data_IF_425704441839
#
_entry.id   IF_425704441839
#
_cell.length_a   1.000
_cell.length_b   1.000
_cell.length_c   1.000
_cell.angle_alpha   90.00
_cell.angle_beta   90.00
_cell.angle_gamma   90.00
#
_symmetry.space_group_name_H-M   'P 1'
#
loop_
_entity.id
_entity.type
_entity.pdbx_description
1 polymer ?
#
# COMPACT_ATOMS: atom_id res chain seq x y z
N UNK A 1 12.76 3.81 5.45
CA UNK A 1 11.41 5.10 5.95
C UNK A 1 10.87 4.23 4.87
N UNK A 2 9.58 4.03 5.23
CA UNK A 2 8.47 4.09 4.73
C UNK A 2 7.41 4.78 4.06
N UNK A 3 7.02 5.26 3.00
CA UNK A 3 6.03 6.35 2.56
C UNK A 3 5.14 6.00 1.54
N UNK A 4 3.82 7.00 1.98
CA UNK A 4 2.63 6.57 0.68
C UNK A 4 2.73 8.61 0.06
N UNK A 5 3.06 8.22 -1.26
CA UNK A 5 2.65 9.23 -1.84
C UNK A 5 1.65 9.42 -3.01
N UNK A 6 0.68 10.01 -2.93
CA UNK A 6 -0.12 9.78 -3.57
C UNK A 6 -0.63 11.09 -4.44
N UNK A 7 -0.47 11.90 -5.97
CA UNK A 7 -0.87 12.52 -6.72
C UNK A 7 -2.20 12.91 -7.18
N UNK A 8 -3.28 13.58 -7.08
CA UNK A 8 -4.37 13.92 -7.29
C UNK A 8 -4.01 14.07 -8.60
N UNK A 9 -5.37 14.12 -9.70
CA UNK A 9 -5.42 14.64 -10.77
C UNK A 9 -5.72 16.48 -10.87
N UNK A 10 -6.09 17.02 -9.40
CA UNK A 10 -6.07 18.70 -9.20
C UNK A 10 -4.63 18.70 -8.74
N UNK A 11 -3.23 17.75 -9.16
CA UNK A 11 -1.92 18.13 -8.84
C UNK A 11 -1.63 18.43 -7.17
N UNK A 12 -2.28 17.99 -6.31
CA UNK A 12 -2.18 18.09 -4.84
C UNK A 12 -1.54 16.57 -4.67
N UNK A 13 -0.47 17.40 -3.84
CA UNK A 13 0.45 15.81 -3.07
C UNK A 13 0.15 15.34 -1.95
N UNK A 14 -0.83 14.20 -1.27
CA UNK A 14 -0.81 13.75 -0.42
C UNK A 14 0.60 12.38 0.04
N UNK A 15 0.91 12.50 1.18
CA UNK A 15 2.19 11.98 1.62
C UNK A 15 1.95 11.48 3.14
N UNK A 16 1.94 10.05 3.13
CA UNK A 16 2.18 9.55 4.86
C UNK A 16 3.50 9.11 4.95
N UNK A 17 4.06 10.00 6.00
CA UNK A 17 5.59 9.06 6.24
C UNK A 17 5.42 8.63 7.47
N UNK A 18 5.90 7.09 7.30
CA UNK A 18 5.50 6.58 8.48
C UNK A 18 7.39 6.22 9.10
N UNK A 19 8.34 6.90 9.09
CA UNK A 19 9.56 7.31 9.28
C UNK A 19 10.39 6.27 9.50
N UNK A 20 10.90 5.54 10.61
CA UNK A 20 11.31 4.31 10.86
C UNK A 20 10.42 3.83 11.94
N UNK A 21 8.73 3.77 12.15
CA UNK A 21 7.94 3.02 12.15
C UNK A 21 8.20 1.79 11.76
N UNK A 22 7.87 0.47 12.65
CA UNK A 22 7.34 -0.81 12.07
C UNK A 22 5.85 -0.49 11.46
N UNK A 23 5.81 -1.44 10.18
CA UNK A 23 4.55 -1.29 9.66
C UNK A 23 3.82 -2.30 9.34
N UNK A 24 2.42 -2.43 9.41
CA UNK A 24 1.93 -3.44 8.96
C UNK A 24 1.05 -3.25 7.82
N UNK A 25 1.09 -4.20 7.10
CA UNK A 25 0.62 -4.06 5.78
C UNK A 25 -0.63 -5.23 5.42
N UNK A 26 -1.70 -5.57 5.24
CA UNK A 26 -2.55 -5.60 4.62
C UNK A 26 -3.16 -5.55 3.53
N UNK A 27 -3.60 -6.51 2.68
CA UNK A 27 -4.86 -6.52 1.45
C UNK A 27 -5.77 -7.32 1.20
N UNK A 28 -6.88 -6.24 1.23
CA UNK A 28 -8.27 -7.35 1.01
C UNK A 28 -8.41 -7.30 -0.23
N UNK A 29 -9.18 -8.08 -1.16
CA UNK A 29 -9.40 -8.54 -2.47
C UNK A 29 -11.08 -8.69 -2.16
N UNK A 30 -11.56 -8.15 -3.06
CA UNK A 30 -13.14 -8.60 -3.56
C UNK A 30 -13.41 -8.62 -5.11
N UNK A 31 -14.30 -8.56 -5.55
CA UNK A 31 -14.76 -9.11 -6.93
C UNK A 31 -13.86 -6.98 -7.94
N UNK A 32 -15.01 -6.23 -7.06
CA UNK A 32 -14.72 -5.36 -7.79
C UNK A 32 -12.74 -4.18 -7.67
N UNK A 33 -12.38 -4.57 -6.39
CA UNK A 33 -11.88 -3.76 -5.81
C UNK A 33 -10.43 -4.78 -4.97
N UNK A 34 -8.92 -4.15 -4.89
CA UNK A 34 -8.46 -4.17 -4.13
C UNK A 34 -8.12 -3.20 -3.33
N UNK A 35 -7.92 -3.22 -2.04
CA UNK A 35 -7.74 -2.29 -0.73
C UNK A 35 -6.47 -2.99 -0.13
N UNK A 36 -5.26 -1.73 -0.24
CA UNK A 36 -4.47 -2.38 0.84
C UNK A 36 -4.53 -1.09 1.57
N UNK A 37 -4.50 -1.43 3.01
CA UNK A 37 -4.33 -1.06 4.46
C UNK A 37 -3.09 -1.06 4.80
N UNK A 38 -2.25 0.31 4.95
CA UNK A 38 -0.56 0.29 6.04
C UNK A 38 -1.05 1.30 7.27
N UNK A 39 -0.28 0.54 7.98
CA UNK A 39 -0.90 0.81 9.31
C UNK A 39 0.77 0.98 10.01
N UNK A 40 1.54 2.08 10.71
CA UNK A 40 2.22 2.31 11.95
C UNK A 40 2.32 1.44 12.97
N UNK A 41 2.92 0.26 13.87
CA UNK A 41 2.35 -0.25 15.14
C UNK A 41 3.09 0.26 15.66
N UNK A 42 2.55 2.19 16.07
CA UNK A 42 2.30 3.13 17.03
C UNK A 42 1.95 2.62 18.48
N UNK A 43 1.99 1.71 19.26
CA UNK A 43 0.93 1.15 20.05
C UNK A 43 1.31 2.32 20.96
N UNK A 44 2.09 3.34 21.21
CA UNK A 44 2.01 4.56 22.77
C UNK A 44 1.17 5.88 22.10
N UNK A 45 0.31 5.61 20.77
CA UNK A 45 0.19 6.91 19.89
C UNK A 45 -1.32 6.91 19.84
N UNK A 46 -1.81 7.91 20.64
CA UNK A 46 -3.42 8.15 20.44
C UNK A 46 -3.65 7.73 18.94
N UNK A 47 -4.94 7.27 18.72
CA UNK A 47 -5.51 6.64 17.98
C UNK A 47 -5.90 7.26 17.01
N UNK A 48 -6.47 9.11 16.87
CA UNK A 48 -6.07 10.12 15.75
C UNK A 48 -5.02 10.32 15.50
N UNK A 49 -4.03 10.09 16.07
CA UNK A 49 -2.35 10.38 15.48
C UNK A 49 -1.59 9.21 14.91
N UNK A 50 -2.44 7.96 14.50
CA UNK A 50 -1.92 6.74 14.09
C UNK A 50 -1.87 7.28 12.55
N UNK A 51 -0.29 6.48 12.32
CA UNK A 51 -0.34 6.77 10.80
C UNK A 51 -0.56 5.37 10.27
N UNK A 52 -1.40 5.81 9.15
CA UNK A 52 -2.32 4.59 8.40
C UNK A 52 -2.51 5.33 7.10
N UNK A 53 -2.54 4.91 5.67
CA UNK A 53 -3.20 4.86 4.56
C UNK A 53 -3.80 3.70 4.26
N UNK A 54 -5.21 4.25 3.28
CA UNK A 54 -6.29 3.12 2.93
C UNK A 54 -5.93 3.61 1.20
N UNK A 55 -5.73 2.33 0.33
CA UNK A 55 -5.73 3.14 -0.83
C UNK A 55 -6.30 1.81 -1.74
N UNK A 56 -8.02 2.26 -1.97
CA UNK A 56 -8.73 1.34 -3.29
C UNK A 56 -8.55 1.49 -4.04
N UNK A 57 -8.10 0.27 -5.03
CA UNK A 57 -8.10 0.36 -6.25
C UNK A 57 -9.34 -0.28 -6.97
N UNK A 58 -9.56 -0.37 -8.57
CA UNK A 58 -10.07 -1.22 -9.40
C UNK A 58 -9.14 -2.81 -9.41
N UNK A 59 -9.66 -3.50 -8.99
CA UNK A 59 -9.09 -5.25 -9.44
C UNK A 59 -8.68 -5.30 -10.48
N UNK A 60 -9.31 -4.97 -11.83
CA UNK A 60 -9.05 -5.37 -12.82
C UNK A 60 -7.67 -4.37 -13.42
N UNK A 61 -7.41 -3.10 -12.29
CA UNK A 61 -6.21 -2.27 -12.96
C UNK A 61 -4.93 -3.28 -11.95
N UNK A 62 -5.16 -3.96 -10.76
CA UNK A 62 -4.64 -3.98 -10.20
C UNK A 62 -4.12 -5.72 -10.75
N UNK A 63 -4.90 -6.37 -11.10
CA UNK A 63 -4.77 -7.78 -11.85
C UNK A 63 -3.53 -7.28 -12.83
N UNK A 64 -4.00 -6.60 -14.07
CA UNK A 64 -3.28 -6.03 -15.10
C UNK A 64 -1.66 -5.54 -14.66
N UNK A 65 -1.84 -4.97 -13.99
CA UNK A 65 -0.18 -4.31 -13.33
C UNK A 65 0.56 -5.49 -13.20
N UNK A 66 -0.04 -6.10 -11.97
CA UNK A 66 0.54 -7.48 -11.59
C UNK A 66 0.91 -8.67 -12.37
N UNK A 67 0.16 -9.08 -13.40
CA UNK A 67 0.50 -9.46 -14.49
C UNK A 67 1.45 -9.00 -15.65
N UNK A 68 1.68 -7.73 -15.61
CA UNK A 68 2.71 -7.06 -16.40
C UNK A 68 3.77 -7.48 -15.47
N UNK A 69 3.95 -7.26 -14.44
CA UNK A 69 5.12 -7.53 -13.54
C UNK A 69 5.62 -8.88 -13.61
N UNK A 70 4.85 -9.68 -13.80
CA UNK A 70 4.69 -11.06 -13.16
C UNK A 70 5.94 -11.51 -14.74
N UNK A 71 5.42 -10.61 -16.14
CA UNK A 71 5.92 -10.66 -17.22
C UNK A 71 7.34 -10.65 -17.64
N UNK A 72 7.07 -9.27 -16.90
CA UNK A 72 8.74 -8.65 -16.71
C UNK A 72 9.81 -9.26 -15.99
N UNK A 73 9.45 -9.68 -15.01
CA UNK A 73 10.30 -10.36 -13.64
C UNK A 73 10.22 -12.21 -14.27
N UNK A 74 10.84 -12.52 -14.97
CA UNK A 74 11.43 -14.04 -14.92
C UNK A 74 12.26 -13.93 -14.22
N UNK A 75 11.71 -13.83 -13.00
CA UNK A 75 13.06 -13.75 -11.51
C UNK A 75 11.82 -14.40 -10.67
N UNK A 76 11.87 -15.36 -9.95
CA UNK A 76 10.63 -15.67 -8.90
C UNK A 76 10.96 -14.47 -7.77
N UNK A 77 9.50 -13.89 -7.48
CA UNK A 77 9.50 -13.71 -6.28
C UNK A 77 9.48 -15.22 -5.25
N UNK A 78 10.90 -15.22 -4.68
CA UNK A 78 10.82 -15.90 -3.72
C UNK A 78 9.98 -15.54 -1.98
N UNK A 79 9.19 -16.13 -1.93
CA UNK A 79 8.78 -15.88 -0.65
C UNK A 79 9.80 -15.47 0.07
N UNK A 80 10.04 -14.80 1.05
CA UNK A 80 11.05 -14.60 2.13
C UNK A 80 10.05 -15.09 3.67
N UNK A 81 10.68 -16.14 3.85
CA UNK A 81 10.65 -16.87 5.42
C UNK A 81 10.22 -16.08 6.44
#
# INVERSE_FOLDING_TARGET
>A
MAYVIIRGNNGRRHEVDFENAEIKVEVHINEENVELVIEALDEDRPREKKRFTLVNLPRSAFDKAMAEMARSKGIAIKAVD
#
